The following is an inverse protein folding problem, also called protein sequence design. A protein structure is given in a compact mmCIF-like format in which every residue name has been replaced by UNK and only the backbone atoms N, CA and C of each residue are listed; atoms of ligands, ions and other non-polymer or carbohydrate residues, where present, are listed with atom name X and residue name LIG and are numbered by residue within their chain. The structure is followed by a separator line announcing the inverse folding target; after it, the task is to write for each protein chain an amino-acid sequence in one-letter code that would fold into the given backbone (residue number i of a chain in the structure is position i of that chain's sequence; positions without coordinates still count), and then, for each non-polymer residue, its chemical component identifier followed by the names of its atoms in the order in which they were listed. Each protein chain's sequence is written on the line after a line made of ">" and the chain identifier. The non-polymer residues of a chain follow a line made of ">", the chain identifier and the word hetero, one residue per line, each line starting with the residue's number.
data_IF_784925711751
#
_entry.id   IF_784925711751
#
_cell.length_a   1.000
_cell.length_b   1.000
_cell.length_c   1.000
_cell.angle_alpha   90.00
_cell.angle_beta   90.00
_cell.angle_gamma   90.00
#
_symmetry.space_group_name_H-M   'P 1'
#
loop_
_entity.id
_entity.type
_entity.pdbx_description
1 polymer ?
#
# COMPACT_ATOMS: atom_id res chain seq x y z
N UNK A 1 -14.73 2.14 7.10
CA UNK A 1 -14.67 1.90 8.49
C UNK A 1 -14.31 1.01 9.38
N UNK A 2 -13.32 0.09 8.39
CA UNK A 2 -12.60 -0.91 8.78
C UNK A 2 -11.35 -0.12 9.27
N UNK A 3 -10.89 0.27 8.77
CA UNK A 3 -9.67 1.00 8.79
C UNK A 3 -9.18 1.49 10.36
N UNK A 4 -10.04 2.39 10.39
CA UNK A 4 -10.37 3.00 11.55
C UNK A 4 -10.42 2.07 13.00
N UNK A 5 -10.70 0.62 12.69
CA UNK A 5 -11.11 -0.44 13.75
C UNK A 5 -9.44 -0.97 13.78
N UNK A 6 -8.42 -0.92 13.10
CA UNK A 6 -7.03 -1.74 12.61
C UNK A 6 -6.41 -0.77 13.31
N UNK A 7 -6.53 0.62 13.08
CA UNK A 7 -5.68 2.02 13.29
C UNK A 7 -7.06 2.64 13.64
N UNK A 8 -6.33 2.60 15.05
CA UNK A 8 -7.44 3.84 15.99
C UNK A 8 -7.42 5.48 15.60
N UNK A 9 -5.77 5.77 15.09
CA UNK A 9 -5.44 7.15 15.05
C UNK A 9 -5.78 7.78 14.02
N UNK A 10 -6.29 6.73 12.80
CA UNK A 10 -7.04 7.09 12.00
C UNK A 10 -8.48 7.04 11.86
N UNK A 11 -9.32 6.83 12.88
CA UNK A 11 -10.26 6.73 12.93
C UNK A 11 -10.77 8.41 12.65
N UNK A 12 -12.10 8.70 11.69
CA UNK A 12 -12.75 9.84 11.26
C UNK A 12 -11.96 10.73 10.86
N UNK A 13 -10.49 10.29 10.35
CA UNK A 13 -9.44 10.88 9.47
C UNK A 13 -9.63 10.35 7.69
N UNK A 14 -9.76 9.53 7.73
CA UNK A 14 -10.01 9.30 6.21
C UNK A 14 -11.08 8.85 5.74
N UNK A 15 -11.58 9.47 4.27
CA UNK A 15 -13.13 9.24 3.48
C UNK A 15 -12.35 8.69 1.95
N UNK A 16 -13.35 8.27 1.51
CA UNK A 16 -13.26 7.75 -0.20
C UNK A 16 -14.29 7.05 -0.63
N UNK A 17 -13.57 7.08 -2.03
CA UNK A 17 -14.54 6.06 -2.50
C UNK A 17 -14.22 4.98 -3.57
N UNK A 18 -15.00 4.06 -3.98
CA UNK A 18 -14.18 3.31 -5.20
C UNK A 18 -14.98 3.40 -6.70
N UNK A 19 -13.98 3.62 -7.19
CA UNK A 19 -14.06 3.36 -8.66
C UNK A 19 -13.86 2.03 -8.96
N UNK A 20 -15.10 1.72 -10.01
CA UNK A 20 -15.23 -0.32 -10.78
C UNK A 20 -14.98 0.54 -12.13
N UNK A 21 -14.12 -0.39 -12.51
CA UNK A 21 -13.34 -0.63 -13.64
C UNK A 21 -12.67 -2.08 -14.78
N UNK A 22 -13.13 -1.66 -15.84
CA UNK A 22 -13.55 -3.02 -16.54
C UNK A 22 -11.93 -3.97 -16.40
N UNK A 23 -11.37 -3.93 -15.51
CA UNK A 23 -10.22 -4.66 -15.15
C UNK A 23 -10.67 -5.75 -14.48
N UNK A 24 -9.93 -7.15 -15.00
CA UNK A 24 -10.20 -8.68 -14.34
C UNK A 24 -9.60 -8.96 -12.71
N UNK A 25 -8.68 -8.53 -12.44
CA UNK A 25 -8.15 -8.27 -11.36
C UNK A 25 -7.42 -7.11 -10.68
N UNK A 26 -6.91 -7.23 -9.69
CA UNK A 26 -5.31 -5.79 -9.48
C UNK A 26 -6.10 -4.69 -9.38
N UNK A 27 -6.70 -4.12 -7.90
CA UNK A 27 -7.20 -3.07 -7.52
C UNK A 27 -5.62 -1.82 -7.40
N UNK A 28 -6.24 -0.50 -7.14
CA UNK A 28 -4.91 0.40 -6.71
C UNK A 28 -5.76 1.38 -5.60
N UNK A 29 -5.08 1.75 -4.69
CA UNK A 29 -5.16 2.46 -3.89
C UNK A 29 -4.89 3.84 -4.46
N UNK A 30 -5.39 5.12 -4.51
CA UNK A 30 -4.62 6.58 -4.53
C UNK A 30 -5.04 7.20 -3.64
N UNK A 31 -4.23 7.58 -2.81
CA UNK A 31 -4.09 8.41 -1.46
C UNK A 31 -3.40 9.83 -1.59
N UNK A 32 -4.51 10.56 -1.40
CA UNK A 32 -4.02 12.03 -0.93
C UNK A 32 -4.34 12.17 0.23
N UNK A 33 -2.76 13.02 0.97
CA UNK A 33 -2.56 13.40 2.36
C UNK A 33 -2.00 14.58 2.29
N UNK A 34 -2.29 15.37 3.47
CA UNK A 34 -1.46 16.36 4.20
C UNK A 34 -0.71 16.45 5.25
N UNK A 35 0.64 16.04 4.58
CA UNK A 35 1.92 15.90 5.76
C UNK A 35 1.80 16.76 6.95
N UNK A 36 2.47 16.56 8.17
CA UNK A 36 2.37 17.37 9.05
C UNK A 36 3.27 18.24 9.17
N UNK A 37 4.84 17.53 8.25
CA UNK A 37 5.99 18.54 8.18
C UNK A 37 5.97 18.68 6.38
N UNK A 38 6.62 20.09 5.93
CA UNK A 38 7.22 19.50 5.06
C UNK A 38 7.77 18.58 4.47
N UNK A 39 8.14 17.37 3.46
CA UNK A 39 8.73 16.30 2.54
C UNK A 39 9.33 16.58 1.10
N UNK A 40 9.63 15.61 1.07
CA UNK A 40 9.84 15.54 -0.48
C UNK A 40 9.34 14.03 -0.87
N UNK A 41 9.30 13.94 -2.46
CA UNK A 41 9.20 12.47 -3.07
C UNK A 41 10.39 11.71 -2.58
N UNK A 42 11.56 12.06 -2.36
CA UNK A 42 12.96 11.13 -2.11
C UNK A 42 12.33 10.74 -0.92
N UNK A 43 12.46 11.21 0.05
CA UNK A 43 12.14 10.99 1.33
C UNK A 43 10.70 10.33 1.43
N UNK A 44 9.63 10.31 0.99
CA UNK A 44 8.74 9.67 1.11
C UNK A 44 9.32 7.88 0.51
N UNK A 45 9.90 8.38 -1.21
CA UNK A 45 10.20 6.96 -1.08
C UNK A 45 11.24 5.99 -0.70
N UNK A 46 11.76 6.95 0.03
CA UNK A 46 13.31 6.38 1.13
C UNK A 46 12.64 5.73 2.43
N UNK A 47 11.35 6.60 2.78
CA UNK A 47 10.96 5.60 3.80
C UNK A 47 9.67 4.68 3.69
N UNK A 48 9.25 4.56 2.51
CA UNK A 48 8.47 3.34 2.07
C UNK A 48 9.82 1.92 1.56
N UNK A 49 10.56 2.44 1.45
CA UNK A 49 11.74 1.61 0.73
C UNK A 49 12.05 0.77 1.67
N UNK A 50 12.77 1.40 2.92
CA UNK A 50 13.31 0.74 4.03
C UNK A 50 12.34 0.14 4.58
N UNK A 51 11.33 0.65 4.77
CA UNK A 51 9.73 -0.58 5.22
C UNK A 51 9.94 -1.44 4.55
N UNK A 52 9.57 -1.78 3.44
CA UNK A 52 9.77 -2.84 2.70
C UNK A 52 10.78 -3.58 3.05
N UNK A 53 12.35 -2.73 2.72
CA UNK A 53 13.53 -3.98 2.76
C UNK A 53 13.49 -4.39 4.19
N UNK A 54 13.23 -3.69 5.34
CA UNK A 54 12.80 -4.07 6.52
C UNK A 54 12.19 -4.58 7.25
N UNK A 55 11.16 -4.37 8.26
CA UNK A 55 9.97 -4.65 8.93
C UNK A 55 9.04 -5.25 8.45
N UNK A 56 8.28 -5.04 7.08
CA UNK A 56 7.78 -4.96 6.13
C UNK A 56 8.07 -5.98 4.91
N UNK A 57 9.30 -6.41 5.12
CA UNK A 57 9.73 -7.31 3.69
C UNK A 57 8.15 -8.71 3.91
N UNK A 58 8.33 -9.02 2.49
CA UNK A 58 7.36 -9.63 1.96
C UNK A 58 6.08 -9.52 2.24
N UNK A 59 5.83 -8.39 3.04
CA UNK A 59 4.29 -7.94 3.13
C UNK A 59 4.28 -6.51 2.00
N UNK A 60 4.76 -5.70 1.82
CA UNK A 60 5.01 -4.28 1.22
C UNK A 60 5.97 -4.82 0.20
N UNK A 61 5.81 -4.45 -0.91
CA UNK A 61 6.70 -4.27 -2.07
C UNK A 61 6.60 -2.96 -2.59
N UNK A 62 7.39 -2.60 -3.73
CA UNK A 62 7.67 -1.37 -4.23
C UNK A 62 7.72 -1.57 -5.93
N UNK A 63 7.75 -0.68 -6.70
CA UNK A 63 8.41 -0.64 -8.04
C UNK A 63 8.63 0.91 -8.52
N UNK A 64 9.57 0.88 -9.65
CA UNK A 64 9.89 2.30 -9.89
C UNK A 64 9.56 2.08 -11.77
N UNK A 65 9.15 0.82 -11.97
CA UNK A 65 8.90 0.31 -13.32
C UNK A 65 7.48 0.65 -13.77
N UNK A 66 7.06 1.40 -14.60
CA UNK A 66 5.85 2.08 -15.29
C UNK A 66 5.05 0.65 -15.55
N UNK A 67 4.72 -0.16 -14.49
CA UNK A 67 3.45 -0.84 -14.54
C UNK A 67 2.15 -0.58 -14.71
N UNK A 68 2.02 -1.66 -14.66
CA UNK A 68 -0.03 -1.16 -15.04
C UNK A 68 -0.54 -2.91 -13.88
N UNK A 69 -1.99 -2.20 -14.07
CA UNK A 69 -2.77 -3.67 -12.93
C UNK A 69 -1.97 -4.70 -13.18
N UNK A 70 -1.99 -5.31 -14.23
CA UNK A 70 -1.82 -6.62 -15.07
C UNK A 70 -0.74 -7.50 -14.51
N UNK A 71 0.24 -6.47 -14.33
CA UNK A 71 1.47 -6.64 -13.79
C UNK A 71 1.80 -7.27 -12.25
N UNK A 72 0.95 -6.80 -11.41
CA UNK A 72 0.78 -7.21 -10.65
C UNK A 72 -0.42 -8.38 -9.99
N UNK A 73 -0.53 -9.11 -10.92
CA UNK A 73 -1.85 -10.10 -10.96
C UNK A 73 -0.99 -11.42 -10.24
N UNK A 74 -1.62 -11.91 -9.41
CA UNK A 74 -0.54 -13.21 -8.29
C UNK A 74 0.55 -12.57 -7.56
N UNK A 75 0.73 -11.29 -7.58
CA UNK A 75 1.54 -10.79 -6.83
C UNK A 75 1.28 -10.66 -5.24
N UNK A 76 2.01 -11.52 -4.52
CA UNK A 76 1.88 -11.96 -2.93
C UNK A 76 2.07 -10.95 -1.83
N UNK A 77 2.34 -9.42 -2.16
CA UNK A 77 2.48 -8.29 -1.29
C UNK A 77 0.94 -7.88 -0.90
N UNK A 78 0.95 -7.69 -0.07
CA UNK A 78 -0.82 -6.60 0.64
C UNK A 78 -0.47 -5.54 0.04
N UNK A 79 0.35 -4.67 -0.67
CA UNK A 79 0.59 -3.60 -0.98
C UNK A 79 1.80 -3.24 -1.87
N UNK A 80 1.71 -2.58 -3.16
CA UNK A 80 2.74 -2.71 -3.74
C UNK A 80 3.32 -1.09 -4.29
N UNK A 81 4.05 -0.53 -3.79
CA UNK A 81 3.96 1.17 -3.48
C UNK A 81 4.57 1.83 -5.01
N UNK A 82 4.74 2.87 -5.52
CA UNK A 82 4.51 2.81 -6.80
C UNK A 82 5.14 3.94 -6.86
N UNK A 83 6.64 4.59 -6.53
CA UNK A 83 7.84 5.06 -6.13
C UNK A 83 7.31 6.22 -7.13
N UNK A 84 7.43 5.80 -8.97
CA UNK A 84 7.41 6.84 -10.02
C UNK A 84 6.31 7.73 -9.76
N UNK A 85 5.14 7.22 -9.21
CA UNK A 85 3.79 7.94 -8.87
C UNK A 85 3.43 9.03 -8.02
N UNK A 86 4.81 8.86 -6.82
CA UNK A 86 4.75 9.81 -5.85
C UNK A 86 4.98 11.11 -6.49
N UNK A 87 4.08 12.00 -5.60
CA UNK A 87 3.91 13.68 -5.97
C UNK A 87 3.95 14.32 -4.95
N UNK A 88 4.73 15.54 -4.21
CA UNK A 88 4.54 16.26 -3.67
C UNK A 88 4.47 17.58 -4.09
N UNK A 89 2.86 18.32 -3.68
CA UNK A 89 2.51 19.47 -3.97
C UNK A 89 3.02 20.61 -2.49
N UNK A 90 3.39 21.43 -2.94
CA UNK A 90 3.43 22.90 -2.04
C UNK A 90 3.98 22.28 -0.91
N UNK A 91 5.17 21.08 -0.72
CA UNK A 91 5.86 20.41 0.28
C UNK A 91 4.88 20.34 1.64
N UNK A 92 3.47 19.69 1.13
CA UNK A 92 2.74 18.95 2.39
C UNK A 92 1.55 18.01 1.44
N UNK A 93 1.35 19.14 0.18
CA UNK A 93 -0.09 18.11 -0.34
C UNK A 93 0.81 16.46 -0.62
N UNK A 94 0.74 15.34 -0.47
CA UNK A 94 1.18 14.43 -1.04
C UNK A 94 0.15 13.62 -1.59
N UNK A 95 0.37 12.90 -2.76
CA UNK A 95 -0.38 11.90 -3.52
C UNK A 95 0.42 10.81 -3.91
N UNK A 96 -0.05 9.31 -3.75
CA UNK A 96 0.77 7.94 -3.87
C UNK A 96 0.29 7.35 -4.49
N UNK A 97 0.27 5.98 -4.83
CA UNK A 97 -0.43 4.95 -5.52
C UNK A 97 0.37 3.86 -4.68
N UNK A 98 -0.72 3.13 -4.55
CA UNK A 98 -0.47 1.58 -4.49
C UNK A 98 -1.02 0.08 -4.77
N UNK A 99 -0.70 -1.16 -5.61
CA UNK A 99 -1.08 -1.87 -6.08
C UNK A 99 -1.46 -3.21 -5.20
N UNK A 100 -2.73 -3.92 -5.86
CA UNK A 100 -2.90 -4.76 -4.63
C UNK A 100 -3.68 -5.83 -5.45
N UNK A 101 -2.87 -7.52 -5.44
CA UNK A 101 -4.08 -8.30 -5.58
C UNK A 101 -5.00 -9.17 -4.46
N UNK A 102 -6.59 -8.14 -4.21
CA UNK A 102 -6.78 -8.47 -3.30
C UNK A 102 -6.97 -9.84 -2.92
N UNK A 103 -7.29 -10.88 -3.77
CA UNK A 103 -7.41 -11.93 -3.54
C UNK A 103 -6.46 -12.91 -3.07
N UNK A 104 -4.92 -12.50 -3.87
CA UNK A 104 -3.95 -13.28 -3.87
C UNK A 104 -3.17 -13.07 -2.82
N UNK A 105 -2.82 -11.67 -2.66
CA UNK A 105 -2.43 -10.82 -0.95
C UNK A 105 -2.95 -11.44 0.15
N UNK A 106 -4.63 -11.46 0.18
CA UNK A 106 -4.84 -11.84 1.37
C UNK A 106 -5.09 -12.93 1.39
N UNK A 107 -5.05 -13.92 0.46
CA UNK A 107 -4.78 -15.70 0.49
C UNK A 107 -3.35 -15.91 1.13
N UNK A 108 -2.42 -15.27 0.63
CA UNK A 108 -0.80 -14.92 1.01
C UNK A 108 -1.00 -14.61 2.67
N UNK A 109 -1.64 -13.68 3.01
CA UNK A 109 -1.60 -13.16 4.51
C UNK A 109 -2.34 -14.12 5.28
N UNK A 110 -3.53 -15.05 4.88
CA UNK A 110 -4.08 -16.14 5.46
C UNK A 110 -2.93 -17.02 6.32
N UNK A 111 -1.87 -17.66 5.42
CA UNK A 111 -0.75 -18.65 5.22
C UNK A 111 -0.40 -17.89 5.72
N UNK A 112 0.15 -17.17 6.22
CA UNK A 112 1.15 -16.49 7.47
C UNK A 112 0.52 -16.06 9.20
N UNK A 113 -0.46 -15.52 8.42
CA UNK A 113 -1.18 -16.01 9.90
C UNK A 113 -1.22 -17.04 10.76
N UNK A 114 -1.66 -18.04 9.53
CA UNK A 114 -2.12 -19.65 10.09
C UNK A 114 -0.28 -19.78 10.56
N UNK A 115 0.35 -19.84 10.14
CA UNK A 115 1.75 -20.23 10.63
C UNK A 115 2.23 -19.51 11.77
N UNK A 116 2.30 -17.99 11.55
CA UNK A 116 2.44 -17.13 12.90
C UNK A 116 1.39 -17.86 14.03
N UNK A 117 0.02 -18.08 14.01
CA UNK A 117 -0.81 -18.89 15.12
C UNK A 117 0.12 -20.44 15.71
N UNK A 118 0.62 -21.07 14.44
CA UNK A 118 1.23 -22.65 14.99
C UNK A 118 2.32 -22.44 15.51
N UNK A 119 3.13 -21.00 15.43
CA UNK A 119 3.95 -21.19 16.40
C UNK A 119 3.97 -20.67 17.92
N UNK A 120 3.02 -20.58 18.33
CA UNK A 120 2.50 -20.24 19.69
C UNK A 120 2.06 -20.95 20.20
N UNK A 121 1.33 -22.42 19.58
CA UNK A 121 1.14 -23.39 20.12
C UNK A 121 2.49 -23.96 20.47
#
# INVERSE_FOLDING_TARGET
>A
KAVGLVLPDLNGKLDGFALRVPTPNVSVVDLKFIAKRATTKDEINAAIKAAADGPLKGILGYTNAPNVSIDFNHDPHSSIFHMDQTKVMEGTLVSILSWYDNEWGFSNRMSDTAVALAKLI
#
